data_IF_294284214343
#
_entry.id   IF_294284214343
#
_cell.length_a   1.000
_cell.length_b   1.000
_cell.length_c   1.000
_cell.angle_alpha   90.00
_cell.angle_beta   90.00
_cell.angle_gamma   90.00
#
_symmetry.space_group_name_H-M   'P 1'
#
loop_
_entity.id
_entity.type
_entity.pdbx_description
1 polymer ?
#
# COMPACT_ATOMS: atom_id res chain seq x y z
N UNK A 1 20.44 13.68 -26.56
CA UNK A 1 19.74 15.28 -27.40
C UNK A 1 18.62 15.88 -26.90
N UNK A 2 17.97 16.23 -25.72
CA UNK A 2 17.07 16.96 -25.28
C UNK A 2 16.12 17.96 -25.92
N UNK A 3 15.47 17.59 -26.80
CA UNK A 3 14.85 18.87 -27.56
C UNK A 3 14.11 19.36 -26.59
N UNK A 4 14.10 20.51 -26.63
CA UNK A 4 13.67 21.52 -25.55
C UNK A 4 11.78 21.58 -26.10
N UNK A 5 10.84 21.73 -24.72
CA UNK A 5 9.46 21.78 -25.12
C UNK A 5 9.04 22.62 -26.23
N UNK A 6 9.73 23.93 -26.55
CA UNK A 6 9.09 25.06 -27.11
C UNK A 6 9.48 24.52 -28.69
N UNK A 7 10.92 24.05 -29.03
CA UNK A 7 11.14 23.65 -29.91
C UNK A 7 10.40 22.53 -30.75
N UNK A 8 10.23 22.13 -30.18
CA UNK A 8 8.77 20.28 -30.29
C UNK A 8 7.49 21.09 -30.61
N UNK A 9 6.74 21.75 -30.12
CA UNK A 9 5.63 22.79 -30.34
C UNK A 9 5.86 23.41 -31.45
N UNK A 10 7.30 24.03 -31.75
CA UNK A 10 7.31 24.68 -33.31
C UNK A 10 7.27 24.24 -34.39
N UNK A 11 7.61 23.30 -34.24
CA UNK A 11 7.72 21.97 -35.19
C UNK A 11 6.34 21.86 -35.69
N UNK A 12 5.61 20.96 -34.70
CA UNK A 12 4.37 20.83 -34.70
C UNK A 12 3.52 21.58 -35.53
N UNK A 13 3.57 22.56 -35.14
CA UNK A 13 2.69 24.21 -35.99
C UNK A 13 2.75 24.39 -37.07
N UNK A 14 4.33 24.38 -36.43
CA UNK A 14 4.83 23.86 -38.61
C UNK A 14 4.21 23.47 -39.38
N UNK A 15 3.77 21.52 -38.80
CA UNK A 15 3.36 20.51 -39.29
C UNK A 15 2.01 21.22 -40.22
N UNK A 16 1.39 21.28 -38.83
CA UNK A 16 -0.12 21.14 -38.75
C UNK A 16 -0.55 22.87 -40.20
N UNK A 17 0.61 23.63 -39.71
CA UNK A 17 0.15 24.95 -40.80
C UNK A 17 0.32 24.74 -42.77
N UNK A 18 1.55 24.01 -42.66
CA UNK A 18 1.95 23.35 -43.85
C UNK A 18 0.85 22.00 -44.74
N UNK A 19 -0.20 21.51 -44.04
CA UNK A 19 -1.22 20.87 -44.11
C UNK A 19 -0.60 19.09 -43.92
N UNK A 20 0.95 18.98 -43.94
CA UNK A 20 1.52 17.47 -43.84
C UNK A 20 1.34 16.96 -43.02
N UNK A 21 0.35 17.31 -41.94
CA UNK A 21 -0.42 15.99 -41.10
C UNK A 21 -1.78 16.42 -40.77
N UNK A 22 -2.52 15.57 -40.94
CA UNK A 22 -3.98 15.58 -40.51
C UNK A 22 -4.12 14.97 -39.28
N UNK A 23 -5.06 15.49 -38.19
CA UNK A 23 -5.87 14.11 -37.07
C UNK A 23 -6.36 13.11 -37.64
N UNK A 24 -6.17 11.83 -36.97
CA UNK A 24 -6.27 10.59 -36.97
C UNK A 24 -7.89 10.58 -37.40
N UNK A 25 -8.07 10.33 -38.50
CA UNK A 25 -9.57 9.67 -38.78
C UNK A 25 -9.34 8.24 -39.21
N UNK A 26 -11.18 7.61 -38.41
CA UNK A 26 -12.41 8.44 -38.10
C UNK A 26 -11.91 9.08 -36.67
N UNK A 27 -12.49 9.66 -35.96
CA UNK A 27 -12.76 10.61 -34.70
C UNK A 27 -14.09 9.69 -34.00
N UNK A 28 -13.84 8.90 -32.86
CA UNK A 28 -14.66 7.84 -32.19
C UNK A 28 -14.87 8.70 -31.04
N UNK A 29 -16.07 9.58 -30.88
CA UNK A 29 -16.28 10.59 -29.73
C UNK A 29 -17.45 10.32 -28.47
N UNK A 30 -17.17 9.38 -27.26
CA UNK A 30 -18.08 9.19 -26.30
C UNK A 30 -17.98 10.28 -25.22
N UNK A 31 -19.54 10.55 -24.93
CA UNK A 31 -19.77 11.21 -23.75
C UNK A 31 -18.90 10.51 -22.83
N UNK A 32 -18.83 11.57 -21.57
CA UNK A 32 -17.93 11.24 -20.26
C UNK A 32 -19.00 9.87 -19.73
N UNK A 33 -20.41 10.20 -19.45
CA UNK A 33 -21.64 9.09 -18.99
C UNK A 33 -21.59 7.98 -19.88
N UNK A 34 -20.43 7.66 -21.13
CA UNK A 34 -20.42 6.59 -21.79
C UNK A 34 -18.60 5.90 -21.82
N UNK A 35 -18.22 6.54 -21.13
CA UNK A 35 -16.55 6.08 -20.71
C UNK A 35 -15.96 4.55 -20.42
N UNK A 36 -17.17 3.85 -20.03
CA UNK A 36 -16.87 2.35 -20.13
C UNK A 36 -16.75 1.87 -21.38
N UNK A 37 -17.70 2.41 -22.47
CA UNK A 37 -18.16 2.10 -24.26
C UNK A 37 -17.04 2.68 -24.99
N UNK A 38 -16.01 3.68 -25.01
CA UNK A 38 -14.79 4.16 -25.03
C UNK A 38 -14.16 3.08 -24.95
N UNK A 39 -13.33 2.67 -23.53
CA UNK A 39 -12.61 1.74 -22.96
C UNK A 39 -12.58 0.24 -23.43
N UNK A 40 -13.85 0.13 -23.80
CA UNK A 40 -14.29 -1.36 -24.47
C UNK A 40 -14.37 -1.31 -25.92
N UNK A 41 -14.36 -0.21 -26.86
CA UNK A 41 -14.08 -0.03 -27.67
C UNK A 41 -12.38 0.20 -28.39
N UNK A 42 -11.96 0.79 -27.63
CA UNK A 42 -10.16 0.61 -27.61
C UNK A 42 -9.50 -0.74 -27.23
N UNK A 43 -10.12 -1.56 -26.46
CA UNK A 43 -10.06 -2.80 -26.26
C UNK A 43 -10.26 -4.17 -26.86
N UNK A 44 -11.03 -3.79 -28.03
CA UNK A 44 -11.73 -4.74 -28.76
C UNK A 44 -10.60 -4.46 -30.39
N UNK A 45 -9.79 -3.97 -30.05
CA UNK A 45 -8.57 -4.30 -31.39
C UNK A 45 -9.33 -3.81 -32.75
N UNK A 46 -10.65 -3.36 -32.82
CA UNK A 46 -11.59 -2.51 -34.03
C UNK A 46 -11.25 -0.77 -33.69
N UNK A 47 -10.41 -0.57 -32.57
CA UNK A 47 -10.24 0.83 -32.82
C UNK A 47 -9.33 1.55 -33.68
N UNK A 48 -9.97 2.10 -34.53
CA UNK A 48 -9.10 2.85 -35.90
C UNK A 48 -9.27 4.10 -35.56
N UNK A 49 -8.25 5.40 -36.26
CA UNK A 49 -8.51 6.70 -35.79
C UNK A 49 -8.42 7.01 -34.63
N UNK A 50 -9.12 8.10 -33.86
CA UNK A 50 -8.55 8.59 -32.66
C UNK A 50 -9.80 8.61 -31.61
N UNK A 51 -9.91 7.58 -30.70
CA UNK A 51 -11.40 7.87 -29.67
C UNK A 51 -10.84 8.90 -28.07
N UNK A 52 -11.96 9.74 -28.70
CA UNK A 52 -11.59 10.76 -27.68
C UNK A 52 -13.31 10.66 -26.55
N UNK A 53 -13.15 11.51 -25.69
CA UNK A 53 -13.92 11.42 -24.53
C UNK A 53 -14.23 13.28 -24.22
N UNK A 54 -15.78 13.38 -24.95
CA UNK A 54 -16.83 14.57 -24.44
C UNK A 54 -16.54 14.91 -23.35
N UNK A 55 -16.93 16.07 -22.72
CA UNK A 55 -17.29 16.73 -21.21
C UNK A 55 -18.60 17.54 -21.94
N UNK A 56 -19.65 16.79 -21.50
CA UNK A 56 -21.12 18.10 -21.39
C UNK A 56 -21.56 18.66 -19.97
N UNK A 57 -21.88 19.17 -19.63
CA UNK A 57 -22.34 19.68 -18.28
C UNK A 57 -23.57 18.77 -18.03
N UNK A 58 -24.00 18.40 -19.21
CA UNK A 58 -25.42 17.15 -18.49
C UNK A 58 -24.95 15.99 -18.77
N UNK A 59 -23.62 15.55 -18.64
CA UNK A 59 -23.32 14.29 -18.44
C UNK A 59 -23.31 13.76 -17.27
N UNK A 60 -24.24 13.10 -16.77
CA UNK A 60 -24.48 12.38 -14.97
C UNK A 60 -23.43 10.93 -15.47
N UNK A 61 -22.34 11.29 -14.51
CA UNK A 61 -21.12 9.94 -14.29
C UNK A 61 -21.24 9.62 -12.61
N UNK A 62 -21.48 8.31 -12.43
CA UNK A 62 -20.74 7.83 -11.56
C UNK A 62 -19.75 8.43 -10.85
N UNK A 63 -19.92 9.63 -9.58
CA UNK A 63 -18.64 10.36 -8.75
C UNK A 63 -18.37 9.28 -7.61
N UNK A 64 -16.82 8.97 -7.41
CA UNK A 64 -16.71 8.00 -6.56
C UNK A 64 -16.04 9.45 -5.79
N UNK A 65 -17.26 9.41 -4.42
CA UNK A 65 -16.87 10.15 -3.25
C UNK A 65 -15.64 9.81 -2.83
N UNK A 66 -14.67 10.33 -3.09
CA UNK A 66 -13.10 9.97 -2.37
C UNK A 66 -13.29 10.81 -1.43
N UNK A 67 -13.67 10.85 -0.21
CA UNK A 67 -13.11 11.71 0.75
C UNK A 67 -11.77 11.94 1.28
N UNK A 68 -10.95 12.69 0.00
CA UNK A 68 -9.53 12.87 0.63
C UNK A 68 -9.15 13.35 1.89
N UNK A 69 -9.00 12.37 3.10
CA UNK A 69 -9.14 12.79 4.47
C UNK A 69 -7.73 13.95 4.50
N UNK A 70 -7.86 15.02 4.89
CA UNK A 70 -7.02 16.13 4.50
C UNK A 70 -6.22 16.42 5.97
N UNK A 71 -5.92 14.75 6.36
CA UNK A 71 -5.31 14.86 7.90
C UNK A 71 -4.12 15.50 7.53
N UNK A 72 -3.25 16.24 8.14
CA UNK A 72 -2.08 16.89 8.21
C UNK A 72 -1.63 16.40 9.64
N UNK A 73 -0.21 15.89 9.81
CA UNK A 73 0.82 15.56 10.33
C UNK A 73 0.67 16.99 11.50
N UNK A 74 0.83 17.37 12.32
CA UNK A 74 1.56 18.19 13.11
C UNK A 74 3.00 18.59 12.62
N UNK A 75 3.63 19.36 12.25
CA UNK A 75 5.02 19.36 11.91
C UNK A 75 5.71 19.51 13.09
N UNK A 76 5.29 20.36 14.15
CA UNK A 76 5.94 20.88 15.72
C UNK A 76 6.02 18.97 16.61
N UNK A 77 5.01 18.03 16.46
CA UNK A 77 5.02 16.81 16.88
C UNK A 77 5.76 15.97 16.90
N UNK A 78 6.23 15.04 17.64
CA UNK A 78 7.33 13.90 17.43
C UNK A 78 6.31 12.67 17.19
N UNK A 79 7.05 11.55 15.87
CA UNK A 79 5.98 10.66 15.73
C UNK A 79 6.90 9.05 16.03
N UNK A 80 6.63 8.02 17.05
CA UNK A 80 6.75 6.94 16.73
C UNK A 80 6.47 5.93 16.38
N UNK A 81 7.60 5.40 15.45
CA UNK A 81 6.97 4.00 14.56
C UNK A 81 7.79 3.08 15.16
N UNK A 82 7.38 2.04 15.89
CA UNK A 82 8.21 0.96 15.70
C UNK A 82 7.84 0.40 14.71
N UNK A 83 9.04 -0.50 14.11
CA UNK A 83 9.17 -1.07 12.85
C UNK A 83 9.36 -0.42 12.03
N UNK A 84 9.29 0.59 11.82
CA UNK A 84 9.26 1.75 10.26
C UNK A 84 10.16 1.37 9.51
N UNK A 85 11.10 1.03 9.83
CA UNK A 85 12.08 0.46 8.30
C UNK A 85 11.83 -0.91 7.89
N UNK A 86 10.37 -1.36 8.09
CA UNK A 86 10.14 -2.33 7.44
C UNK A 86 9.06 -1.95 5.73
N UNK A 87 8.93 -2.55 5.19
CA UNK A 87 8.16 -2.27 3.91
C UNK A 87 7.10 -1.48 4.43
N UNK A 88 6.10 -2.03 5.18
CA UNK A 88 4.88 -1.08 5.39
C UNK A 88 5.11 0.16 6.29
N UNK A 89 6.06 0.37 7.09
CA UNK A 89 6.79 0.87 7.67
C UNK A 89 7.16 2.64 6.85
N UNK A 90 7.80 2.22 5.99
CA UNK A 90 8.46 3.21 4.81
C UNK A 90 7.75 4.05 4.20
N UNK A 91 6.42 2.97 3.96
CA UNK A 91 5.49 3.66 2.94
C UNK A 91 4.36 4.47 4.02
N UNK A 92 4.14 4.17 5.19
CA UNK A 92 3.56 5.29 6.36
C UNK A 92 4.45 6.48 6.41
N UNK A 93 5.57 5.70 6.50
CA UNK A 93 6.88 6.80 6.99
C UNK A 93 6.89 8.11 5.52
N UNK A 94 6.91 7.70 4.28
CA UNK A 94 6.43 8.40 2.74
C UNK A 94 5.16 9.45 3.09
N UNK A 95 4.56 8.47 3.38
CA UNK A 95 2.87 9.08 3.65
C UNK A 95 2.69 10.37 4.49
N UNK A 96 3.16 9.56 5.97
CA UNK A 96 3.71 10.95 6.77
C UNK A 96 4.34 12.22 6.44
N UNK A 97 5.54 11.93 6.15
CA UNK A 97 6.48 13.20 5.17
C UNK A 97 5.69 14.07 4.31
N UNK A 98 4.78 13.16 3.36
CA UNK A 98 4.09 13.96 2.32
C UNK A 98 3.26 15.07 3.02
N UNK A 99 2.17 14.44 4.37
CA UNK A 99 1.43 14.83 5.09
C UNK A 99 2.05 15.94 6.41
N UNK A 100 2.90 16.46 6.04
CA UNK A 100 3.66 17.21 6.89
C UNK A 100 4.46 16.65 7.71
N UNK A 101 4.40 15.49 8.30
CA UNK A 101 5.17 15.40 9.55
C UNK A 101 6.73 15.45 9.26
N UNK A 102 7.61 16.29 10.28
CA UNK A 102 9.27 16.44 10.61
C UNK A 102 9.85 15.46 11.56
N UNK A 103 9.73 15.37 12.15
CA UNK A 103 10.06 14.40 13.52
C UNK A 103 9.40 12.88 13.59
N UNK A 104 10.85 12.45 13.48
CA UNK A 104 10.27 10.90 13.48
C UNK A 104 11.12 10.04 14.43
N UNK A 105 10.53 9.12 15.27
CA UNK A 105 11.35 8.26 16.44
C UNK A 105 11.24 6.64 15.73
N UNK A 106 12.03 5.79 15.08
CA UNK A 106 12.24 4.58 14.77
C UNK A 106 12.28 3.79 15.43
N UNK A 107 12.49 2.96 16.76
CA UNK A 107 13.05 1.54 17.14
C UNK A 107 13.47 0.99 16.58
N UNK A 108 14.01 -0.08 16.81
CA UNK A 108 14.08 -1.40 15.70
C UNK A 108 14.93 -2.05 17.44
N UNK A 109 14.79 -3.59 17.09
CA UNK A 109 15.74 -4.36 17.94
C UNK A 109 16.87 -4.49 17.58
N UNK A 110 16.90 -4.74 16.13
CA UNK A 110 18.48 -4.82 15.38
C UNK A 110 18.82 -3.36 15.19
N UNK A 111 20.12 -3.12 15.29
CA UNK A 111 21.11 -2.36 14.64
C UNK A 111 21.03 -1.71 13.16
N UNK A 112 20.59 -0.43 13.37
CA UNK A 112 20.39 0.08 12.00
C UNK A 112 21.90 -0.22 10.71
N UNK A 113 23.05 -1.59 11.08
CA UNK A 113 23.74 -1.57 10.25
C UNK A 113 23.73 -2.28 8.92
N UNK A 114 22.87 -2.71 8.11
CA UNK A 114 22.35 -3.16 6.96
C UNK A 114 22.35 -2.23 6.21
N UNK A 115 23.19 -2.12 4.58
CA UNK A 115 22.79 -1.07 3.57
C UNK A 115 21.48 -0.77 3.45
N UNK A 116 20.62 -1.96 3.41
CA UNK A 116 19.52 -1.41 3.10
C UNK A 116 18.68 -0.34 3.98
N UNK A 117 19.15 -0.56 5.02
CA UNK A 117 18.21 0.34 6.03
C UNK A 117 18.43 1.79 6.13
N UNK A 118 20.33 1.43 6.04
CA UNK A 118 20.81 3.14 6.10
C UNK A 118 20.20 3.41 4.60
N UNK A 119 20.73 2.70 3.44
CA UNK A 119 19.75 3.60 2.18
C UNK A 119 18.18 4.26 2.42
N UNK A 120 17.62 3.32 3.45
CA UNK A 120 16.23 4.04 3.22
C UNK A 120 16.44 5.24 4.45
N UNK A 121 16.82 5.15 5.37
CA UNK A 121 16.97 5.93 5.98
C UNK A 121 17.36 7.47 5.57
N UNK A 122 18.47 7.58 4.88
CA UNK A 122 18.94 8.54 3.85
C UNK A 122 18.08 8.43 2.85
N UNK A 123 17.28 8.10 2.02
CA UNK A 123 15.95 8.61 1.49
C UNK A 123 15.18 9.10 2.10
N UNK A 124 14.55 9.07 3.30
CA UNK A 124 13.80 9.57 4.20
C UNK A 124 14.04 10.98 4.48
N UNK A 125 15.30 10.63 5.34
CA UNK A 125 16.00 12.39 5.14
C UNK A 125 16.27 13.01 4.38
N UNK A 126 16.19 12.72 3.03
CA UNK A 126 16.44 13.47 2.04
C UNK A 126 14.70 14.22 1.81
N UNK A 127 13.64 13.99 2.32
CA UNK A 127 12.38 14.39 2.53
C UNK A 127 12.29 15.36 3.62
N UNK A 128 13.19 15.81 3.95
CA UNK A 128 13.39 16.38 5.32
C UNK A 128 13.01 16.58 6.60
N UNK A 129 12.98 15.17 7.22
CA UNK A 129 12.67 14.76 7.76
C UNK A 129 13.32 14.69 8.49
N UNK A 130 13.71 14.84 10.38
CA UNK A 130 14.54 14.57 11.20
C UNK A 130 14.12 13.03 11.93
N UNK A 131 14.81 11.72 11.73
CA UNK A 131 15.04 11.10 11.80
C UNK A 131 16.06 10.51 13.12
N UNK A 132 15.81 9.41 14.19
CA UNK A 132 16.36 9.17 14.88
C UNK A 132 15.96 7.65 15.20
N UNK A 133 16.83 6.66 14.59
CA UNK A 133 16.49 5.17 14.64
C UNK A 133 17.41 4.50 15.70
N UNK A 134 16.91 4.41 16.70
CA UNK A 134 17.85 3.70 17.75
C UNK A 134 17.42 2.53 17.87
N UNK A 135 18.24 1.53 18.55
CA UNK A 135 17.87 0.68 18.89
C UNK A 135 17.61 0.26 20.15
N UNK A 136 16.19 -0.50 20.20
CA UNK A 136 15.05 -0.13 21.41
C UNK A 136 13.92 -1.50 20.62
N UNK A 137 14.05 -2.42 22.12
CA UNK A 137 13.19 -3.40 22.14
C UNK A 137 12.08 -2.61 22.69
N UNK A 138 10.62 -2.05 22.03
CA UNK A 138 9.45 -1.45 22.13
C UNK A 138 8.75 -2.33 23.07
N UNK A 139 9.00 -3.43 23.25
CA UNK A 139 8.39 -5.11 24.36
C UNK A 139 9.11 -4.60 25.35
N UNK A 140 10.19 -4.38 26.14
CA UNK A 140 10.29 -3.93 27.37
C UNK A 140 10.09 -1.85 27.62
N UNK A 141 9.54 -2.46 28.40
CA UNK A 141 9.18 -0.95 29.17
C UNK A 141 10.06 -0.18 29.52
N UNK A 142 11.30 -0.65 30.19
CA UNK A 142 12.84 0.05 30.66
C UNK A 142 13.66 0.41 29.37
N UNK A 143 13.98 -0.06 28.51
CA UNK A 143 14.42 0.15 27.21
C UNK A 143 13.51 1.70 26.62
N UNK A 144 12.29 1.02 26.52
CA UNK A 144 11.62 2.51 25.83
C UNK A 144 11.49 3.81 27.04
N UNK A 145 11.45 3.22 28.26
CA UNK A 145 11.85 4.80 28.60
C UNK A 145 13.16 5.42 28.85
N UNK A 146 13.72 4.48 28.93
CA UNK A 146 15.45 5.27 28.81
C UNK A 146 15.42 5.63 27.10
N UNK A 147 14.62 5.56 26.64
CA UNK A 147 14.79 5.94 24.93
C UNK A 147 14.22 7.00 24.57
N UNK A 148 13.18 7.06 24.84
CA UNK A 148 12.33 8.31 25.63
C UNK A 148 12.68 9.16 25.91
N UNK A 149 14.08 9.28 27.58
CA UNK A 149 14.53 10.29 27.94
C UNK A 149 15.49 10.61 27.11
N UNK A 150 16.38 9.85 26.47
CA UNK A 150 17.68 10.25 25.66
C UNK A 150 17.17 11.47 24.25
N UNK A 151 15.71 10.57 23.74
CA UNK A 151 15.26 11.57 22.66
C UNK A 151 14.75 12.93 23.22
N UNK A 152 14.54 13.26 24.29
CA UNK A 152 14.05 14.35 25.13
C UNK A 152 14.94 15.45 25.06
N UNK A 153 16.24 14.92 24.92
CA UNK A 153 17.60 15.74 24.72
C UNK A 153 18.04 16.59 23.53
N UNK A 154 17.35 16.02 22.36
CA UNK A 154 17.72 16.51 21.33
C UNK A 154 16.41 17.69 20.56
N UNK A 155 16.57 18.02 18.99
CA UNK A 155 15.51 18.48 17.91
C UNK A 155 14.27 17.94 17.93
N UNK A 156 14.17 16.90 18.85
CA UNK A 156 13.10 16.08 18.66
C UNK A 156 12.11 16.14 20.22
N UNK A 157 10.85 16.54 19.77
CA UNK A 157 9.62 16.98 21.28
C UNK A 157 10.21 15.73 21.90
N UNK A 158 10.33 16.19 23.63
CA UNK A 158 10.37 14.69 24.14
C UNK A 158 8.77 14.13 24.31
N UNK A 159 8.65 13.05 24.31
CA UNK A 159 7.94 12.07 24.40
C UNK A 159 7.91 11.24 25.75
N UNK A 160 6.92 11.72 27.00
CA UNK A 160 7.07 11.06 27.95
C UNK A 160 6.76 9.43 28.44
N UNK A 161 7.27 8.62 29.04
CA UNK A 161 6.98 6.91 29.24
C UNK A 161 5.35 7.13 29.82
N UNK A 162 4.72 8.15 30.57
CA UNK A 162 4.05 7.52 30.72
C UNK A 162 2.70 8.33 30.32
N UNK A 163 2.51 8.88 29.24
CA UNK A 163 1.48 9.42 27.87
C UNK A 163 1.84 8.04 27.32
N UNK A 164 3.06 7.50 26.80
CA UNK A 164 2.55 6.04 26.14
C UNK A 164 1.57 4.69 26.73
N UNK A 165 2.09 4.78 27.39
CA UNK A 165 1.89 3.80 29.07
C UNK A 165 0.02 4.68 29.57
N UNK A 166 -0.38 6.15 29.42
CA UNK A 166 -2.02 5.92 29.50
C UNK A 166 -2.05 5.50 28.03
N UNK A 167 -1.97 5.61 26.97
CA UNK A 167 -2.57 5.46 25.95
C UNK A 167 -2.60 3.83 25.75
N UNK A 168 -1.54 3.01 26.64
CA UNK A 168 -1.58 1.70 25.98
C UNK A 168 -2.82 1.57 26.95
N UNK A 169 -2.78 1.82 28.11
CA UNK A 169 -4.03 1.64 29.34
C UNK A 169 -5.41 1.97 29.06
N UNK A 170 -5.37 2.89 28.24
CA UNK A 170 -6.41 3.37 27.83
C UNK A 170 -7.39 2.68 26.81
N UNK A 171 -6.34 2.54 25.52
CA UNK A 171 -6.66 1.21 24.50
C UNK A 171 -6.87 0.03 25.41
N UNK A 172 -6.33 -0.65 26.39
CA UNK A 172 -6.52 -2.14 26.76
C UNK A 172 -7.63 -1.85 27.50
N UNK A 173 -7.43 -0.94 28.15
CA UNK A 173 -9.17 -0.66 29.53
C UNK A 173 -9.45 1.03 29.64
N UNK A 174 -10.66 1.16 28.81
CA UNK A 174 -10.98 2.21 28.90
C UNK A 174 -11.71 2.85 30.09
N UNK A 175 -12.14 1.71 30.73
CA UNK A 175 -12.83 1.81 31.70
C UNK A 175 -12.65 2.08 33.02
N UNK A 176 -10.99 1.53 32.77
CA UNK A 176 -9.91 2.06 34.06
C UNK A 176 -9.44 3.37 34.29
N UNK A 177 -9.88 4.31 32.97
CA UNK A 177 -9.25 5.67 32.84
C UNK A 177 -10.18 6.64 33.51
N UNK A 178 -10.82 6.53 34.11
CA UNK A 178 -11.73 7.42 35.05
C UNK A 178 -11.09 7.52 36.70
N UNK A 179 -10.37 6.28 36.74
CA UNK A 179 -10.04 6.23 38.37
C UNK A 179 -8.21 7.04 38.43
N UNK A 180 -7.47 6.79 37.70
CA UNK A 180 -5.98 6.62 37.99
C UNK A 180 -5.38 8.03 37.71
N UNK A 181 -4.38 8.10 38.91
CA UNK A 181 -3.47 9.62 38.62
C UNK A 181 -3.07 9.46 37.44
N UNK A 182 -3.07 8.67 36.24
CA UNK A 182 -2.15 8.93 34.58
C UNK A 182 -3.82 9.74 33.93
N UNK A 183 -4.46 10.53 34.49
CA UNK A 183 -5.01 11.63 33.29
C UNK A 183 -4.38 13.18 32.72
N UNK A 184 -3.77 12.02 31.73
CA UNK A 184 -3.21 13.05 30.72
C UNK A 184 -4.25 13.13 29.40
N UNK A 185 -4.36 14.25 28.95
CA UNK A 185 -5.88 14.99 28.07
C UNK A 185 -5.39 13.60 26.94
N UNK A 186 -6.31 12.56 26.39
CA UNK A 186 -5.99 12.31 25.25
C UNK A 186 -5.94 13.06 23.75
N UNK A 187 -6.36 13.42 23.53
CA UNK A 187 -5.97 14.30 22.64
C UNK A 187 -5.07 14.73 22.55
N UNK A 188 -3.60 14.90 23.36
CA UNK A 188 -2.50 15.69 23.34
C UNK A 188 -1.62 14.15 22.93
N UNK A 189 -1.97 12.87 22.76
CA UNK A 189 -1.23 11.64 22.08
C UNK A 189 -2.41 10.63 21.41
N UNK A 190 -2.17 10.40 20.36
CA UNK A 190 -3.12 9.44 19.59
C UNK A 190 -2.34 8.33 18.60
N UNK A 191 -3.38 7.05 18.77
CA UNK A 191 -2.45 6.02 17.68
C UNK A 191 -3.09 6.39 16.30
N UNK A 192 -1.70 6.11 15.51
CA UNK A 192 -2.22 6.78 14.19
C UNK A 192 -2.45 5.36 13.40
N UNK A 193 -1.74 4.10 13.68
CA UNK A 193 -2.22 2.86 12.99
C UNK A 193 -1.92 1.93 13.98
N UNK A 194 -2.31 0.62 13.82
CA UNK A 194 -2.10 0.17 14.67
C UNK A 194 -3.20 -1.17 15.13
N UNK A 195 -3.18 -2.02 16.32
CA UNK A 195 -4.29 -3.19 16.36
C UNK A 195 -5.43 -2.76 16.53
N UNK A 196 -6.47 -3.67 16.14
CA UNK A 196 -8.24 -3.48 16.64
C UNK A 196 -8.13 -3.90 18.15
N UNK A 197 -8.64 -3.19 18.42
CA UNK A 197 -8.46 -3.02 20.20
C UNK A 197 -10.53 -3.09 20.52
N UNK A 198 -10.77 -3.42 21.70
CA UNK A 198 -11.83 -3.83 22.15
C UNK A 198 -12.78 -2.50 22.19
N UNK A 199 -12.17 -1.05 22.21
CA UNK A 199 -12.44 0.20 22.51
C UNK A 199 -13.53 0.39 20.49
N UNK A 200 -12.66 -0.32 19.99
CA UNK A 200 -13.19 0.38 18.37
C UNK A 200 -13.86 -0.53 18.33
N UNK A 201 -14.72 -1.32 18.90
CA UNK A 201 -16.02 -2.10 18.81
C UNK A 201 -17.16 -1.56 19.44
N UNK A 202 -16.99 -0.21 20.47
CA UNK A 202 -18.19 0.00 21.18
C UNK A 202 -18.55 0.75 20.53
N UNK A 203 -20.56 1.24 20.59
CA UNK A 203 -21.05 2.50 20.38
C UNK A 203 -20.75 3.71 21.03
N UNK A 204 -20.45 4.87 20.32
CA UNK A 204 -20.08 5.81 20.44
C UNK A 204 -18.39 6.58 21.04
N UNK A 205 -17.76 5.39 20.75
CA UNK A 205 -15.80 5.51 20.55
C UNK A 205 -15.72 6.15 19.42
N UNK A 206 -16.69 6.86 18.47
CA UNK A 206 -16.29 7.15 17.11
C UNK A 206 -15.32 8.67 16.88
N UNK A 207 -15.19 9.01 17.99
CA UNK A 207 -14.68 10.54 17.84
C UNK A 207 -12.77 10.01 17.73
N UNK A 208 -12.39 8.95 17.74
CA UNK A 208 -11.07 8.41 17.51
C UNK A 208 -10.80 7.94 16.08
N UNK A 209 -12.25 7.46 15.34
CA UNK A 209 -12.62 7.21 13.76
C UNK A 209 -12.17 8.26 12.94
N UNK A 210 -13.05 9.70 13.37
CA UNK A 210 -12.65 11.06 12.78
C UNK A 210 -11.70 11.28 12.48
N UNK A 211 -10.25 11.10 13.35
CA UNK A 211 -8.95 11.34 13.41
C UNK A 211 -7.87 10.25 12.83
N UNK A 212 -8.04 9.13 12.67
CA UNK A 212 -7.29 8.21 12.00
C UNK A 212 -7.26 8.12 10.71
N UNK A 213 -6.40 8.94 9.60
CA UNK A 213 -6.49 8.54 8.31
C UNK A 213 -6.10 7.39 7.74
N UNK A 214 -5.25 6.48 8.31
CA UNK A 214 -4.71 5.84 7.87
C UNK A 214 -5.70 4.12 8.23
N UNK A 215 -6.50 4.27 8.53
CA UNK A 215 -7.48 3.30 9.05
C UNK A 215 -8.55 2.91 8.27
N UNK A 216 -8.98 4.13 8.21
CA UNK A 216 -10.26 4.40 7.00
C UNK A 216 -10.21 3.47 5.46
N UNK A 217 -9.25 3.39 5.48
CA UNK A 217 -8.59 2.40 3.89
C UNK A 217 -8.86 1.46 4.30
N UNK A 218 -7.77 0.75 5.19
CA UNK A 218 -7.94 -0.82 5.31
C UNK A 218 -9.44 -1.12 6.00
N UNK A 219 -10.05 -0.63 6.84
CA UNK A 219 -11.71 -0.75 7.53
C UNK A 219 -12.10 -0.96 6.28
N UNK A 220 -12.68 0.12 5.65
CA UNK A 220 -13.54 0.16 4.50
C UNK A 220 -13.30 -1.08 3.72
N UNK A 221 -11.73 -1.62 3.25
CA UNK A 221 -12.11 -2.79 2.83
C UNK A 221 -12.05 -3.74 3.37
N UNK A 222 -12.32 -3.96 4.62
CA UNK A 222 -12.52 -5.39 4.95
C UNK A 222 -14.21 -5.79 5.18
N UNK A 223 -14.77 -4.36 6.04
CA UNK A 223 -16.39 -4.39 6.24
C UNK A 223 -16.62 -3.97 4.41
N UNK A 224 -16.41 -3.75 3.33
CA UNK A 224 -17.34 -3.96 2.22
C UNK A 224 -16.76 -4.92 1.08
N UNK A 225 -16.22 -5.84 1.38
CA UNK A 225 -15.92 -6.99 0.40
C UNK A 225 -16.63 -7.72 1.56
N UNK A 226 -16.99 -7.95 3.14
CA UNK A 226 -18.17 -8.30 3.58
C UNK A 226 -19.64 -8.28 3.21
N UNK A 227 -19.57 -6.98 2.70
CA UNK A 227 -21.10 -6.71 2.35
C UNK A 227 -21.55 -6.92 0.82
N UNK A 228 -20.30 -7.12 -0.12
CA UNK A 228 -20.77 -7.28 -0.93
C UNK A 228 -20.37 -8.93 -2.10
N UNK A 229 -20.63 -9.42 -0.85
CA UNK A 229 -20.17 -11.37 -0.82
C UNK A 229 -22.13 -11.52 -0.60
N UNK A 230 -22.47 -10.81 -0.35
CA UNK A 230 -24.24 -11.26 0.21
C UNK A 230 -25.14 -10.30 -0.84
N UNK A 231 -24.42 -9.41 -1.77
CA UNK A 231 -25.30 -8.34 -2.59
C UNK A 231 -25.13 -8.12 -3.88
N UNK A 232 -25.07 -9.15 -4.54
CA UNK A 232 -25.42 -8.53 -6.24
C UNK A 232 -25.25 -9.49 -7.16
N UNK A 233 -26.55 -10.15 -6.97
CA UNK A 233 -26.80 -11.33 -8.87
C UNK A 233 -26.44 -10.30 -9.66
N UNK A 234 -25.25 -10.80 -10.27
CA UNK A 234 -25.67 -10.99 -11.64
C UNK A 234 -25.05 -9.51 -12.75
N UNK A 235 -23.71 -9.89 -12.46
CA UNK A 235 -23.14 -10.02 -14.07
C UNK A 235 -21.90 -10.42 -14.06
N UNK A 236 -21.48 -11.48 -15.02
CA UNK A 236 -20.19 -11.89 -15.05
C UNK A 236 -19.09 -10.43 -15.55
N UNK A 237 -18.38 -10.30 -15.32
CA UNK A 237 -16.88 -9.78 -15.85
C UNK A 237 -16.77 -10.63 -16.56
N UNK A 238 -16.58 -10.25 -17.86
CA UNK A 238 -15.78 -10.95 -18.84
C UNK A 238 -14.33 -11.46 -18.97
N UNK A 239 -13.84 -12.24 -18.55
CA UNK A 239 -12.68 -13.23 -19.04
C UNK A 239 -11.41 -12.30 -19.79
N UNK A 240 -10.80 -11.69 -18.70
CA UNK A 240 -9.19 -12.06 -18.53
C UNK A 240 -8.76 -13.37 -17.87
N UNK A 241 -8.59 -14.23 -18.29
CA UNK A 241 -8.72 -15.84 -17.85
C UNK A 241 -8.33 -15.63 -16.16
N UNK A 242 -9.75 -15.85 -15.50
CA UNK A 242 -9.19 -16.55 -14.12
C UNK A 242 -7.89 -16.84 -13.85
N UNK A 243 -7.03 -16.95 -13.10
CA UNK A 243 -5.54 -17.34 -12.54
C UNK A 243 -5.88 -18.84 -12.29
N UNK A 244 -7.09 -19.07 -11.35
CA UNK A 244 -7.82 -20.64 -11.33
C UNK A 244 -7.66 -21.16 -12.94
N UNK A 245 -8.03 -20.92 -13.26
CA UNK A 245 -8.98 -21.26 -14.97
C UNK A 245 -7.70 -21.75 -15.98
N UNK A 246 -6.44 -20.30 -15.92
CA UNK A 246 -5.48 -20.76 -16.60
C UNK A 246 -4.69 -21.95 -16.04
N UNK A 247 -4.28 -22.09 -14.96
CA UNK A 247 -3.43 -22.86 -13.73
C UNK A 247 -4.36 -24.71 -13.97
N UNK A 248 -5.82 -24.60 -14.16
CA UNK A 248 -6.36 -25.65 -14.46
C UNK A 248 -6.39 -26.35 -15.80
N UNK A 249 -6.57 -25.38 -16.92
CA UNK A 249 -6.48 -26.00 -18.24
C UNK A 249 -5.01 -26.05 -18.98
N UNK A 250 -4.54 -25.98 -17.88
CA UNK A 250 -2.61 -25.76 -18.39
C UNK A 250 -2.35 -27.39 -18.88
N UNK A 251 -1.98 -27.80 -19.99
CA UNK A 251 -1.64 -29.34 -20.10
C UNK A 251 -1.06 -29.96 -19.52
N UNK A 252 0.06 -29.38 -18.93
CA UNK A 252 1.28 -30.31 -18.21
C UNK A 252 1.44 -29.31 -16.88
N UNK A 253 2.52 -29.93 -15.90
CA UNK A 253 2.67 -28.93 -14.62
C UNK A 253 4.01 -28.10 -15.06
N UNK A 254 4.51 -28.28 -15.98
CA UNK A 254 6.00 -27.05 -16.57
C UNK A 254 4.83 -25.94 -17.14
N UNK A 255 3.40 -25.94 -18.22
CA UNK A 255 2.88 -24.86 -18.07
C UNK A 255 2.35 -24.65 -16.62
N UNK A 256 1.91 -25.03 -15.83
CA UNK A 256 0.80 -25.03 -14.46
C UNK A 256 1.96 -23.94 -14.02
N UNK A 257 3.37 -24.35 -13.74
CA UNK A 257 4.37 -23.73 -13.34
C UNK A 257 4.28 -22.37 -14.04
N UNK A 258 4.79 -22.33 -14.98
CA UNK A 258 4.84 -21.15 -16.27
C UNK A 258 3.51 -19.84 -15.35
N UNK A 259 2.23 -20.85 -15.39
CA UNK A 259 0.97 -19.69 -14.89
C UNK A 259 1.72 -19.07 -13.66
N UNK A 260 1.47 -20.23 -12.60
CA UNK A 260 1.95 -19.35 -11.30
C UNK A 260 3.28 -18.75 -11.00
N UNK A 261 3.79 -18.80 -12.13
CA UNK A 261 5.15 -17.80 -11.81
C UNK A 261 4.50 -16.67 -12.30
N UNK A 262 3.97 -16.30 -13.82
CA UNK A 262 3.69 -15.03 -14.28
C UNK A 262 2.85 -14.37 -13.12
N UNK A 263 2.12 -15.13 -12.36
CA UNK A 263 0.89 -14.49 -11.53
C UNK A 263 1.68 -14.04 -10.05
N UNK A 264 2.39 -14.82 -10.19
CA UNK A 264 3.30 -14.85 -8.52
C UNK A 264 3.98 -13.34 -8.35
N UNK A 265 4.47 -13.07 -9.65
CA UNK A 265 5.12 -11.98 -10.32
C UNK A 265 4.01 -10.41 -10.53
N UNK A 266 3.47 -10.33 -10.98
CA UNK A 266 2.58 -9.20 -10.76
C UNK A 266 1.48 -9.47 -9.93
N UNK A 267 1.96 -10.29 -9.07
CA UNK A 267 1.47 -10.58 -7.99
C UNK A 267 1.95 -9.38 -6.60
N UNK A 268 3.53 -10.15 -6.83
CA UNK A 268 4.33 -9.56 -5.99
C UNK A 268 4.61 -8.22 -6.04
N UNK A 269 4.37 -7.35 -7.73
CA UNK A 269 4.73 -6.30 -8.26
C UNK A 269 3.64 -5.38 -7.62
N UNK A 270 2.83 -5.76 -7.56
CA UNK A 270 1.07 -5.01 -7.54
C UNK A 270 1.59 -4.77 -5.72
N UNK A 271 1.76 -5.91 -4.44
CA UNK A 271 1.77 -5.17 -3.68
C UNK A 271 3.01 -4.70 -3.00
N UNK A 272 4.16 -4.67 -3.79
CA UNK A 272 4.99 -3.71 -3.39
C UNK A 272 5.26 -2.22 -4.24
N UNK A 273 4.25 -2.33 -5.09
CA UNK A 273 4.13 -1.03 -6.13
C UNK A 273 5.13 -0.73 -6.45
N UNK A 274 5.66 -1.57 -7.23
CA UNK A 274 6.67 -1.90 -8.32
C UNK A 274 6.16 -2.53 -9.80
N UNK A 275 6.95 -2.12 -10.61
CA UNK A 275 6.47 -2.40 -12.29
C UNK A 275 6.52 -3.80 -12.42
N UNK A 276 5.36 -4.27 -12.93
CA UNK A 276 5.66 -5.23 -13.39
C UNK A 276 6.81 -5.71 -13.98
N UNK A 277 6.97 -4.86 -15.30
CA UNK A 277 8.74 -5.04 -15.66
C UNK A 277 9.93 -5.60 -14.56
N UNK A 278 10.10 -4.30 -13.27
CA UNK A 278 11.17 -4.71 -12.65
C UNK A 278 10.89 -6.04 -11.62
N UNK A 279 10.05 -6.48 -11.55
CA UNK A 279 10.20 -8.03 -10.81
C UNK A 279 10.54 -9.07 -11.82
N UNK A 280 11.87 -9.85 -11.53
CA UNK A 280 13.12 -10.29 -12.21
C UNK A 280 12.62 -11.67 -11.75
N UNK A 281 11.94 -13.06 -12.33
CA UNK A 281 11.66 -14.45 -11.75
C UNK A 281 12.70 -15.26 -11.04
N UNK A 282 14.33 -14.38 -11.34
CA UNK A 282 15.36 -15.38 -11.32
C UNK A 282 15.55 -14.87 -9.40
N UNK A 283 15.14 -14.52 -9.38
CA UNK A 283 15.23 -13.11 -7.72
C UNK A 283 14.42 -14.23 -6.67
N UNK A 284 14.89 -14.34 -5.44
CA UNK A 284 14.07 -15.02 -4.64
C UNK A 284 12.90 -13.73 -3.89
N UNK A 285 12.23 -14.08 -3.71
CA UNK A 285 11.00 -13.43 -3.01
C UNK A 285 11.21 -12.07 -1.92
N UNK A 286 12.41 -12.74 -0.72
CA UNK A 286 13.05 -12.01 0.19
C UNK A 286 13.49 -10.40 -0.49
N UNK A 287 14.20 -11.23 -1.65
CA UNK A 287 14.99 -9.83 -2.21
C UNK A 287 13.90 -8.37 -2.33
N UNK A 288 12.30 -9.04 -2.84
CA UNK A 288 12.19 -7.86 -2.91
C UNK A 288 10.78 -7.35 -2.01
N UNK A 289 11.88 -7.98 -0.43
CA UNK A 289 11.34 -7.14 0.89
C UNK A 289 9.98 -8.05 0.95
N UNK A 290 9.41 -9.20 0.74
CA UNK A 290 8.17 -10.14 1.59
C UNK A 290 9.20 -10.36 2.58
N UNK A 291 7.95 -9.89 3.41
CA UNK A 291 8.16 -9.98 5.18
C UNK A 291 7.25 -11.08 5.49
N UNK A 292 7.33 -11.49 6.80
CA UNK A 292 6.55 -13.06 7.69
C UNK A 292 5.23 -12.39 6.97
N UNK A 293 4.21 -11.37 7.35
CA UNK A 293 2.88 -11.21 7.13
C UNK A 293 2.60 -10.85 5.63
N UNK A 294 3.74 -10.19 4.75
CA UNK A 294 3.22 -10.44 3.27
C UNK A 294 3.34 -11.93 2.66
N UNK A 295 4.29 -13.07 3.16
CA UNK A 295 4.42 -14.18 3.35
C UNK A 295 2.93 -14.87 3.76
N UNK A 296 2.30 -14.32 4.84
CA UNK A 296 1.26 -15.06 4.85
C UNK A 296 -0.02 -14.89 3.94
N UNK A 297 0.03 -13.85 3.78
CA UNK A 297 -1.14 -12.70 2.58
C UNK A 297 -1.17 -13.81 1.15
N UNK A 298 0.19 -13.88 1.08
CA UNK A 298 0.62 -14.62 -0.48
C UNK A 298 0.20 -16.04 -0.59
N UNK A 299 0.47 -16.89 0.72
CA UNK A 299 0.01 -18.12 0.88
C UNK A 299 -1.88 -18.34 1.15
N UNK A 300 -1.72 -17.39 1.93
CA UNK A 300 -3.59 -17.41 1.51
C UNK A 300 -4.64 -17.51 0.38
N UNK A 301 -3.42 -16.19 -0.47
CA UNK A 301 -3.77 -16.47 -1.70
C UNK A 301 -3.56 -17.66 -2.62
N UNK A 302 -2.33 -17.81 -3.03
CA UNK A 302 -1.86 -19.40 -3.19
C UNK A 302 -2.89 -20.12 -3.14
N UNK A 303 -3.07 -20.60 -2.14
CA UNK A 303 -4.26 -21.56 -1.64
C UNK A 303 -5.72 -21.35 -2.31
N UNK A 304 -5.96 -19.63 -2.54
CA UNK A 304 -7.31 -19.41 -2.78
C UNK A 304 -7.30 -19.94 -4.40
N UNK A 305 -6.24 -19.69 -5.02
CA UNK A 305 -6.21 -19.26 -6.58
C UNK A 305 -5.87 -20.84 -6.92
N UNK A 306 -4.31 -21.23 -6.82
CA UNK A 306 -4.20 -22.30 -7.19
C UNK A 306 -4.06 -24.20 -6.52
N UNK A 307 -5.18 -24.33 -5.42
CA UNK A 307 -5.51 -24.77 -4.25
C UNK A 307 -4.19 -25.41 -4.13
N UNK A 308 -2.89 -24.57 -3.71
CA UNK A 308 -1.92 -24.96 -3.39
C UNK A 308 -1.52 -25.11 -1.79
N UNK A 309 -0.71 -26.12 -0.80
CA UNK A 309 -0.90 -26.25 0.58
C UNK A 309 0.82 -25.71 0.61
N UNK A 310 1.05 -24.45 0.33
CA UNK A 310 2.63 -23.90 0.17
C UNK A 310 2.61 -23.29 1.61
N UNK A 311 3.89 -23.46 2.46
CA UNK A 311 4.01 -23.72 3.87
C UNK A 311 4.66 -21.57 3.96
N UNK A 312 4.42 -20.85 4.87
CA UNK A 312 5.06 -19.42 5.31
C UNK A 312 6.38 -19.66 5.17
N UNK A 313 6.94 -20.52 5.43
CA UNK A 313 8.29 -21.05 5.87
C UNK A 313 9.24 -20.77 4.20
N UNK A 314 8.38 -21.85 3.26
CA UNK A 314 8.89 -22.19 2.19
C UNK A 314 9.10 -20.98 1.28
N UNK A 315 7.80 -19.85 1.64
CA UNK A 315 7.95 -18.14 0.68
C UNK A 315 9.17 -17.80 1.29
N UNK A 316 9.63 -18.09 2.69
CA UNK A 316 9.76 -16.98 3.14
C UNK A 316 11.65 -16.87 3.25
N UNK A 317 11.88 -18.77 2.87
CA UNK A 317 13.47 -19.24 2.87
C UNK A 317 13.56 -20.49 2.19
N UNK A 318 12.15 -20.99 1.58
CA UNK A 318 12.42 -21.91 0.83
C UNK A 318 12.35 -22.16 -0.34
N UNK A 319 12.10 -20.78 -1.10
CA UNK A 319 12.55 -21.07 -2.33
C UNK A 319 13.59 -19.64 -2.76
N UNK A 320 14.52 -20.96 -3.57
CA UNK A 320 15.79 -19.29 -4.34
C UNK A 320 15.14 -18.65 -5.32
N UNK A 321 14.15 -18.51 -5.51
CA UNK A 321 13.63 -17.84 -6.71
C UNK A 321 12.15 -17.75 -6.75
N UNK A 322 11.71 -16.69 -7.39
CA UNK A 322 9.82 -17.14 -8.10
C UNK A 322 9.55 -18.30 -8.57
N UNK A 323 10.49 -18.45 -9.53
CA UNK A 323 10.20 -19.36 -10.58
C UNK A 323 10.35 -20.74 -9.52
N UNK A 324 10.98 -21.13 -8.06
CA UNK A 324 11.17 -21.81 -7.70
C UNK A 324 9.74 -22.11 -6.94
N UNK A 325 9.31 -20.89 -6.25
CA UNK A 325 8.13 -20.58 -5.74
C UNK A 325 6.79 -21.40 -6.60
N UNK A 326 6.91 -20.65 -8.16
CA UNK A 326 5.68 -21.34 -9.10
C UNK A 326 5.78 -22.43 -9.40
N UNK A 327 7.07 -23.61 -9.46
CA UNK A 327 7.30 -25.06 -9.18
C UNK A 327 6.28 -26.00 -7.93
N UNK A 328 6.95 -25.06 -6.84
CA UNK A 328 6.33 -25.49 -5.45
C UNK A 328 5.09 -25.52 -5.37
N UNK A 329 4.15 -24.39 -6.13
CA UNK A 329 3.05 -24.37 -5.86
C UNK A 329 2.26 -25.44 -6.92
N UNK A 330 3.13 -25.69 -7.77
CA UNK A 330 2.34 -26.74 -7.98
C UNK A 330 2.14 -28.62 -7.72
N UNK A 331 3.65 -28.21 -7.69
CA UNK A 331 4.25 -29.93 -6.36
C UNK A 331 3.38 -29.87 -4.76
N UNK A 332 2.75 -29.03 -4.28
CA UNK A 332 1.82 -28.81 -3.49
C UNK A 332 0.31 -28.52 -3.87
N UNK A 333 0.20 -28.77 -4.78
CA UNK A 333 -1.47 -28.70 -5.14
C UNK A 333 -1.76 -29.79 -5.08
N UNK A 334 -3.08 -29.91 -4.27
CA UNK A 334 -4.13 -30.77 -3.86
C UNK A 334 -4.54 -31.10 -4.84
#
# INVERSE_FOLDING_TARGET
MLVSRERLVQRVMDIIVKDTASYPTPLHVYPASDTEKAVRYMQSGKNTGRTAISLSYDDIVPKLITKKSLWQCDANASYLIAGGLGGLGRAIIRWMASSGAKHLIIPSRSEVSSPNAMQALSELKGHGLNIVAPMCDVGSATQLADLLQECAVGDIKPFYSDDLTAILYYYCDPTSVASSAHSRDPDKCQLLVGAVTPVNARPGSWRHFEYSPLSIGFTVATTQIQRHSTSITGQKAREEDSPSMLFRHAENDNARAAVAVTRLVKRVARALSVSEYDADPLKPLSEYGVDSLMAVELRNWIRRDFDSAVAVFDIMGGCSSIAAAGKMVVEKCL
#
